data_IF_855739817777
#
_entry.id   IF_855739817777
#
_cell.length_a   1.000
_cell.length_b   1.000
_cell.length_c   1.000
_cell.angle_alpha   90.00
_cell.angle_beta   90.00
_cell.angle_gamma   90.00
#
_symmetry.space_group_name_H-M   'P 1'
#
loop_
_entity.id
_entity.type
_entity.pdbx_description
1 polymer ?
#
# COMPACT_ATOMS: atom_id res chain seq x y z
N UNK A 1 16.26 11.28 5.50
CA UNK A 1 15.15 10.34 4.74
C UNK A 1 14.89 9.28 5.98
N UNK A 2 13.59 9.15 5.87
CA UNK A 2 12.89 8.69 7.22
C UNK A 2 13.10 6.89 6.97
N UNK A 3 12.64 6.34 8.00
CA UNK A 3 12.90 4.65 7.85
C UNK A 3 11.43 4.28 8.87
N UNK A 4 11.03 3.26 8.33
CA UNK A 4 9.98 2.57 8.96
C UNK A 4 10.20 1.17 8.94
N UNK A 5 10.20 0.82 9.92
CA UNK A 5 9.72 -1.18 10.50
C UNK A 5 8.94 -2.08 9.30
N UNK A 6 9.67 -2.64 8.35
CA UNK A 6 8.32 -3.29 7.40
C UNK A 6 7.19 -4.09 8.18
N UNK A 7 8.18 -4.29 9.33
CA UNK A 7 7.36 -5.65 10.35
C UNK A 7 5.88 -4.82 11.11
N UNK A 8 5.73 -3.60 10.90
CA UNK A 8 4.74 -2.94 11.27
C UNK A 8 3.56 -3.28 10.22
N UNK A 9 2.34 -3.01 10.84
CA UNK A 9 1.02 -2.63 10.03
C UNK A 9 0.79 -1.66 8.90
N UNK A 10 0.00 -2.09 8.17
CA UNK A 10 0.05 -1.67 6.96
C UNK A 10 -1.26 -0.33 7.46
N UNK A 11 -1.45 -0.10 8.41
CA UNK A 11 -2.53 0.76 9.18
C UNK A 11 -1.62 2.11 9.54
N UNK A 12 -0.46 2.03 9.93
CA UNK A 12 0.58 2.83 10.20
C UNK A 12 1.07 3.55 9.18
N UNK A 13 0.65 2.85 7.98
CA UNK A 13 1.13 4.28 6.79
C UNK A 13 -0.27 4.79 6.57
N UNK A 14 0.24 6.01 5.95
CA UNK A 14 -1.06 7.44 5.95
C UNK A 14 -1.30 7.62 4.65
N UNK A 15 -2.51 7.21 3.81
CA UNK A 15 -2.70 7.79 2.45
C UNK A 15 -3.75 8.67 2.72
N UNK A 16 -3.81 9.28 1.45
CA UNK A 16 -4.57 10.63 1.34
C UNK A 16 -5.85 10.36 1.39
N UNK A 17 -6.76 11.26 2.57
CA UNK A 17 -8.23 10.94 2.65
C UNK A 17 -9.19 10.22 1.96
N UNK A 18 -9.00 10.97 0.79
CA UNK A 18 -9.36 10.26 -0.37
C UNK A 18 -9.62 8.65 -0.83
N UNK A 19 -8.48 8.29 -0.82
CA UNK A 19 -8.16 6.90 -1.10
C UNK A 19 -8.14 5.96 0.01
N UNK A 20 -7.81 6.63 1.39
CA UNK A 20 -7.50 5.29 2.73
C UNK A 20 -8.23 4.91 2.73
N UNK A 21 -9.75 4.64 2.90
CA UNK A 21 -10.61 4.03 2.97
C UNK A 21 -10.65 2.31 2.22
N UNK A 22 -10.84 3.34 0.78
CA UNK A 22 -10.68 2.26 -0.27
C UNK A 22 -9.53 1.25 -0.26
N UNK A 23 -8.37 1.86 0.12
CA UNK A 23 -7.02 1.11 0.59
C UNK A 23 -7.05 0.14 1.35
N UNK A 24 -7.53 0.66 2.43
CA UNK A 24 -7.36 -0.37 3.81
C UNK A 24 -8.13 -1.44 3.36
N UNK A 25 -9.61 -1.02 2.77
CA UNK A 25 -10.14 -2.37 2.71
C UNK A 25 -9.76 -3.29 1.78
N UNK A 26 -8.86 -2.92 1.02
CA UNK A 26 -8.27 -3.86 -0.14
C UNK A 26 -7.69 -4.77 0.57
N UNK A 27 -6.53 -4.12 1.58
CA UNK A 27 -5.45 -4.49 1.97
C UNK A 27 -6.19 -6.27 3.30
N UNK A 28 -7.24 -5.38 3.52
CA UNK A 28 -8.12 -6.41 4.78
C UNK A 28 -8.44 -7.96 3.46
N UNK A 29 -9.20 -7.42 2.79
CA UNK A 29 -9.75 -8.28 1.85
C UNK A 29 -8.61 -9.33 1.31
N UNK A 30 -7.22 -9.01 1.12
CA UNK A 30 -5.98 -9.79 0.23
C UNK A 30 -5.36 -9.96 1.57
N UNK A 31 -5.67 -9.89 2.61
CA UNK A 31 -5.08 -10.25 3.95
C UNK A 31 -3.19 -9.74 3.93
N UNK A 32 -3.26 -8.24 3.38
CA UNK A 32 -1.79 -7.56 3.46
C UNK A 32 -2.37 -6.89 5.17
N UNK A 33 -1.39 -7.23 5.53
CA UNK A 33 -1.48 -7.00 7.38
C UNK A 33 -0.39 -6.33 7.68
N UNK A 34 1.39 -6.85 6.94
CA UNK A 34 2.01 -5.84 7.38
C UNK A 34 2.83 -5.06 6.17
N UNK A 35 3.46 -3.93 6.43
CA UNK A 35 3.95 -3.47 5.30
C UNK A 35 4.96 -3.86 4.11
N UNK A 36 5.84 -5.17 4.63
CA UNK A 36 6.21 -6.66 4.03
C UNK A 36 5.15 -6.96 3.45
N UNK A 37 4.28 -7.45 3.70
CA UNK A 37 3.08 -8.06 2.63
C UNK A 37 2.81 -6.96 2.14
N UNK A 38 2.83 -5.93 1.77
CA UNK A 38 2.47 -5.21 1.11
C UNK A 38 3.48 -4.79 -0.32
N UNK A 39 4.41 -4.72 0.41
CA UNK A 39 5.92 -4.69 -0.63
C UNK A 39 6.22 -5.92 -1.46
N UNK A 40 5.38 -7.27 -0.81
CA UNK A 40 5.70 -8.36 -1.77
C UNK A 40 4.41 -8.36 -3.00
N UNK A 41 3.82 -7.66 -3.31
CA UNK A 41 2.53 -7.29 -4.29
C UNK A 41 3.32 -6.54 -5.42
N UNK A 42 2.99 -7.56 -6.55
CA UNK A 42 3.46 -6.88 -7.95
C UNK A 42 2.55 -5.36 -8.28
N UNK A 43 2.93 -4.33 -8.32
CA UNK A 43 2.39 -3.35 -8.95
C UNK A 43 1.74 -3.61 -9.79
N UNK A 44 1.46 -4.95 -10.45
CA UNK A 44 0.98 -5.02 -11.86
C UNK A 44 -0.12 -6.00 -11.49
N UNK A 45 -0.06 -6.47 -10.61
CA UNK A 45 -1.37 -7.64 -9.54
C UNK A 45 -2.30 -6.71 -9.01
N UNK A 46 -1.95 -5.83 -8.20
CA UNK A 46 -2.47 -4.57 -8.11
C UNK A 46 -3.64 -3.61 -8.57
N UNK A 47 -2.91 -3.90 -9.84
CA UNK A 47 -3.69 -3.04 -10.91
C UNK A 47 -4.91 -4.10 -11.12
N UNK A 48 -4.86 -4.97 -11.10
CA UNK A 48 -6.16 -6.18 -11.77
C UNK A 48 -6.89 -6.27 -10.72
N UNK A 49 -7.12 -5.47 -9.47
CA UNK A 49 -7.77 -5.99 -8.09
C UNK A 49 -9.25 -5.01 -8.62
N UNK A 50 -9.87 -5.39 -8.70
CA UNK A 50 -11.35 -4.87 -8.38
C UNK A 50 -11.28 -3.54 -7.72
N UNK A 51 -11.55 -1.91 -8.32
CA UNK A 51 -11.82 -0.76 -7.11
C UNK A 51 -10.20 -0.02 -6.67
N UNK A 52 -9.38 -1.01 -7.32
CA UNK A 52 -8.38 -0.72 -7.24
C UNK A 52 -7.71 0.18 -8.36
N UNK A 53 -8.00 1.51 -8.55
CA UNK A 53 -7.31 2.04 -9.64
C UNK A 53 -6.42 2.59 -9.59
N UNK A 54 -5.75 3.02 -10.82
CA UNK A 54 -4.54 3.60 -10.57
C UNK A 54 -4.14 4.64 -9.82
N UNK A 55 -4.81 5.28 -10.12
CA UNK A 55 -4.92 6.62 -8.67
C UNK A 55 -4.29 6.07 -7.49
N UNK A 56 -5.02 4.64 -6.81
CA UNK A 56 -4.85 4.49 -5.79
C UNK A 56 -3.49 3.85 -5.76
N UNK A 57 -3.05 3.23 -6.85
CA UNK A 57 -2.04 2.40 -6.93
C UNK A 57 -0.40 3.75 -6.45
N UNK A 58 -0.54 4.33 -7.32
CA UNK A 58 0.07 5.36 -7.10
C UNK A 58 -0.32 6.32 -5.54
N UNK A 59 -0.66 6.28 -4.71
CA UNK A 59 -0.61 6.70 -3.52
C UNK A 59 -0.22 5.63 -2.97
N UNK A 60 -0.23 4.52 -3.43
CA UNK A 60 0.28 3.32 -2.66
C UNK A 60 1.96 3.34 -2.26
N UNK A 61 2.45 4.02 -3.91
CA UNK A 61 3.91 4.09 -4.72
C UNK A 61 4.29 5.21 -3.45
N UNK A 62 3.67 6.23 -3.83
CA UNK A 62 4.28 7.48 -3.11
C UNK A 62 4.56 7.24 -1.70
N UNK A 63 3.62 7.11 -0.82
CA UNK A 63 3.77 7.07 0.78
C UNK A 63 4.99 5.86 0.84
N UNK A 64 5.07 4.81 -0.04
CA UNK A 64 6.23 3.64 0.13
C UNK A 64 7.58 4.65 -0.41
N UNK A 65 7.75 5.34 -0.84
CA UNK A 65 8.66 6.00 -1.60
C UNK A 65 9.00 7.14 -0.56
N UNK A 66 8.13 7.91 0.30
CA UNK A 66 8.67 8.03 1.40
C UNK A 66 9.95 7.48 2.44
N UNK A 67 9.79 5.87 2.22
CA UNK A 67 10.43 5.10 3.30
C UNK A 67 11.24 4.64 2.29
N UNK A 68 11.64 4.80 1.43
CA UNK A 68 12.13 4.47 -0.18
C UNK A 68 12.21 2.62 -0.06
N UNK A 69 10.84 2.33 -0.03
CA UNK A 69 10.16 1.32 -0.42
C UNK A 69 9.45 1.26 -1.91
N UNK A 70 9.12 0.11 -2.36
CA UNK A 70 7.92 0.52 -3.34
C UNK A 70 7.86 -1.35 -3.58
N UNK A 71 6.78 -1.44 -4.61
CA UNK A 71 6.32 -2.38 -4.50
C UNK A 71 7.07 -3.46 -5.26
N UNK A 72 7.00 -5.21 -4.93
CA UNK A 72 7.43 -5.76 -5.76
C UNK A 72 7.46 -6.26 -6.95
#
# INVERSE_FOLDING_TARGET
MEKIDISQSVKTLEFGSKYEARIQRIFREFDIKTIRDLCQWPGKDLVRVRDMGRKSIEEIEEVLERYNLRLG
#
